data_IF_472346973448
#
_entry.id   IF_472346973448
#
_cell.length_a   1.000
_cell.length_b   1.000
_cell.length_c   1.000
_cell.angle_alpha   90.00
_cell.angle_beta   90.00
_cell.angle_gamma   90.00
#
_symmetry.space_group_name_H-M   'P 1'
#
loop_
_entity.id
_entity.type
_entity.pdbx_description
1 polymer ?
#
# COMPACT_ATOMS: atom_id res chain seq x y z
N UNK A 1 8.78 -17.44 -8.08
CA UNK A 1 8.39 -17.28 -9.12
C UNK A 1 7.32 -16.76 -9.31
N UNK A 2 7.14 -15.04 -10.03
CA UNK A 2 5.56 -14.70 -10.17
C UNK A 2 5.51 -15.57 -12.11
N UNK A 3 4.27 -15.96 -12.09
CA UNK A 3 4.27 -16.38 -13.45
C UNK A 3 3.02 -15.13 -14.29
N UNK A 4 2.93 -14.07 -13.48
CA UNK A 4 1.88 -13.14 -14.31
C UNK A 4 2.37 -12.25 -14.85
N UNK A 5 1.45 -12.00 -15.82
CA UNK A 5 2.18 -11.33 -17.06
C UNK A 5 1.69 -10.40 -17.11
N UNK A 6 0.42 -8.88 -15.98
CA UNK A 6 0.28 -7.76 -15.83
C UNK A 6 0.37 -7.58 -14.75
N UNK A 7 1.05 -6.48 -14.09
CA UNK A 7 0.55 -5.75 -12.71
C UNK A 7 -0.68 -6.45 -11.85
N UNK A 8 -1.82 -6.40 -12.66
CA UNK A 8 -3.10 -6.33 -12.22
C UNK A 8 -3.37 -7.96 -11.65
N UNK A 9 -2.32 -8.79 -12.16
CA UNK A 9 -2.61 -10.15 -11.75
C UNK A 9 -1.95 -10.52 -10.76
N UNK A 10 -0.92 -9.36 -9.82
CA UNK A 10 -0.39 -9.77 -8.85
C UNK A 10 -1.23 -9.93 -7.76
N UNK A 11 -1.19 -10.75 -6.51
CA UNK A 11 -2.29 -10.07 -5.62
C UNK A 11 -1.44 -9.16 -4.53
N UNK A 12 -0.12 -8.59 -4.77
CA UNK A 12 0.12 -7.65 -3.70
C UNK A 12 -0.47 -6.23 -4.46
N UNK A 13 -0.54 -6.09 -5.82
CA UNK A 13 -1.22 -5.45 -6.51
C UNK A 13 -2.53 -4.99 -5.95
N UNK A 14 -3.40 -6.29 -5.91
CA UNK A 14 -4.75 -6.16 -5.89
C UNK A 14 -4.77 -5.90 -4.17
N UNK A 15 -3.81 -6.73 -3.19
CA UNK A 15 -4.47 -6.11 -1.63
C UNK A 15 -4.07 -4.36 -1.83
N UNK A 16 -3.06 -3.79 -2.66
CA UNK A 16 -3.20 -2.48 -2.54
C UNK A 16 -4.28 -1.80 -2.52
N UNK A 17 -4.83 -2.11 -3.85
CA UNK A 17 -5.75 -1.54 -4.23
C UNK A 17 -6.97 -1.62 -3.46
N UNK A 18 -7.55 -2.96 -3.13
CA UNK A 18 -8.54 -3.28 -2.04
C UNK A 18 -8.16 -2.08 -0.66
N UNK A 19 -6.87 -2.07 -0.24
CA UNK A 19 -6.69 -0.91 0.96
C UNK A 19 -7.12 0.22 0.73
N UNK A 20 -6.46 0.82 -0.69
CA UNK A 20 -6.86 2.33 -1.09
C UNK A 20 -8.05 2.74 -1.50
N UNK A 21 -9.44 1.77 -1.89
CA UNK A 21 -10.46 1.71 -2.00
C UNK A 21 -11.03 1.84 -0.76
N UNK A 22 -10.76 1.30 0.31
CA UNK A 22 -11.64 1.12 1.57
C UNK A 22 -10.97 2.35 2.33
N UNK A 23 -9.54 3.16 2.32
CA UNK A 23 -9.04 4.51 2.85
C UNK A 23 -9.80 5.96 2.06
N UNK A 24 -10.53 5.49 0.67
CA UNK A 24 -10.70 6.36 -0.35
C UNK A 24 -12.56 6.62 0.50
N UNK A 25 -13.20 5.34 0.46
CA UNK A 25 -14.59 4.91 1.18
C UNK A 25 -14.81 5.43 2.67
N UNK A 26 -13.70 5.63 3.57
CA UNK A 26 -13.74 5.88 4.89
C UNK A 26 -13.35 7.48 4.83
N UNK A 27 -12.89 8.47 4.25
CA UNK A 27 -12.63 9.33 4.10
C UNK A 27 -13.36 10.48 3.25
N UNK A 28 -14.19 10.05 2.85
CA UNK A 28 -15.32 10.56 2.35
C UNK A 28 -16.26 10.81 2.58
N UNK A 29 -16.42 11.13 4.11
CA UNK A 29 -18.02 11.75 4.80
C UNK A 29 -16.93 11.73 5.83
N UNK A 30 -18.20 12.39 7.04
CA UNK A 30 -17.72 13.26 8.33
C UNK A 30 -16.63 13.99 8.49
N UNK A 31 -16.27 13.93 9.76
CA UNK A 31 -14.97 14.85 10.49
C UNK A 31 -13.49 14.64 9.04
N UNK A 32 -13.48 13.27 8.57
CA UNK A 32 -12.25 12.43 8.07
C UNK A 32 -12.31 13.49 7.29
N UNK A 33 -13.76 13.47 6.49
CA UNK A 33 -13.60 13.93 4.86
C UNK A 33 -13.51 15.72 5.06
N UNK A 34 -13.49 16.35 6.00
CA UNK A 34 -13.52 17.80 6.11
C UNK A 34 -11.43 17.99 6.62
N UNK A 35 -10.58 17.30 6.95
CA UNK A 35 -9.56 17.36 7.66
C UNK A 35 -8.66 17.13 6.22
N UNK A 36 -8.79 17.63 5.34
CA UNK A 36 -8.17 17.80 3.87
C UNK A 36 -6.48 17.50 3.86
N UNK A 37 -6.10 17.94 4.94
CA UNK A 37 -4.18 17.52 5.20
C UNK A 37 -4.37 15.88 5.31
N UNK A 38 -4.73 15.44 6.34
CA UNK A 38 -4.76 14.00 6.57
C UNK A 38 -5.49 13.04 5.77
N UNK A 39 -6.69 13.58 5.18
CA UNK A 39 -7.13 13.00 4.46
C UNK A 39 -6.66 12.79 2.65
N UNK A 40 -6.01 14.04 2.43
CA UNK A 40 -5.28 13.37 0.95
C UNK A 40 -3.91 13.07 1.01
N UNK A 41 -3.25 13.23 2.15
CA UNK A 41 -1.89 12.70 2.69
C UNK A 41 -2.26 11.06 2.59
N UNK A 42 -2.99 10.81 3.16
CA UNK A 42 -3.42 9.33 3.41
C UNK A 42 -3.95 8.55 2.06
N UNK A 43 -4.67 9.50 1.38
CA UNK A 43 -4.95 8.65 0.27
C UNK A 43 -4.11 8.73 -1.02
N UNK A 44 -2.93 9.64 -0.91
CA UNK A 44 -1.65 9.77 -1.70
C UNK A 44 -0.60 8.59 -0.83
N UNK A 45 -0.58 8.28 -0.13
CA UNK A 45 0.50 7.20 0.81
C UNK A 45 -0.41 5.53 -0.26
N UNK A 46 -1.70 5.79 0.25
CA UNK A 46 -2.18 4.14 -0.25
C UNK A 46 -2.42 4.25 -2.33
N UNK A 47 -2.17 5.59 -2.44
CA UNK A 47 -2.40 5.77 -4.13
C UNK A 47 -0.59 4.68 -4.67
N UNK A 48 0.20 5.00 -3.42
CA UNK A 48 1.80 5.32 -4.14
C UNK A 48 2.30 3.89 -3.47
N UNK A 49 1.59 3.11 -2.94
CA UNK A 49 1.58 1.43 -2.66
C UNK A 49 1.22 0.86 -3.95
N UNK A 50 -0.31 1.50 -4.24
CA UNK A 50 -0.20 0.11 -6.00
C UNK A 50 0.49 0.56 -6.99
N UNK A 51 0.45 2.26 -7.29
CA UNK A 51 1.39 2.81 -8.40
C UNK A 51 3.25 2.33 -8.23
N UNK A 52 3.25 2.41 -7.58
CA UNK A 52 4.66 2.20 -7.07
C UNK A 52 4.76 0.51 -7.59
N UNK A 53 4.05 -0.43 -7.35
CA UNK A 53 4.28 -2.04 -7.63
C UNK A 53 4.08 -1.84 -9.14
N UNK A 54 2.87 -1.11 -9.91
CA UNK A 54 2.96 -1.45 -10.76
C UNK A 54 3.85 -0.96 -11.28
N UNK A 55 3.95 0.01 -11.41
CA UNK A 55 5.88 0.94 -12.21
C UNK A 55 6.87 0.02 -12.12
N UNK A 56 7.10 -0.58 -11.11
CA UNK A 56 8.36 -1.22 -11.01
C UNK A 56 8.22 -2.66 -11.44
N UNK A 57 6.62 -2.93 -11.35
CA UNK A 57 6.47 -4.53 -12.61
C UNK A 57 6.83 -4.31 -14.19
N UNK A 58 6.63 -2.77 -14.57
CA UNK A 58 6.81 -2.67 -15.78
C UNK A 58 8.14 -1.85 -16.43
N UNK A 59 9.15 -2.13 -15.01
CA UNK A 59 10.30 -1.35 -15.55
C UNK A 59 10.98 -3.08 -15.79
N UNK A 60 12.09 -3.08 -16.91
CA UNK A 60 12.95 -4.25 -17.33
C UNK A 60 14.04 -4.77 -16.29
N UNK A 61 14.48 -3.98 -15.67
CA UNK A 61 15.62 -4.01 -14.88
C UNK A 61 15.00 -4.60 -13.27
N UNK A 62 15.73 -5.40 -12.99
CA UNK A 62 15.57 -5.86 -11.46
C UNK A 62 16.04 -4.85 -10.47
N UNK A 63 16.96 -4.37 -10.80
CA UNK A 63 17.22 -3.00 -9.44
C UNK A 63 16.12 -1.75 -9.74
N UNK A 64 15.36 -1.81 -10.82
CA UNK A 64 14.53 -0.63 -10.74
C UNK A 64 13.14 -1.36 -9.91
N UNK A 65 12.67 -2.32 -10.36
CA UNK A 65 11.51 -3.55 -9.66
C UNK A 65 11.69 -3.11 -8.20
N UNK A 66 12.93 -3.49 -7.51
CA UNK A 66 13.45 -3.52 -6.72
C UNK A 66 13.18 -2.21 -5.64
N UNK A 67 13.75 -1.00 -6.35
CA UNK A 67 13.63 0.36 -5.74
C UNK A 67 12.26 0.66 -5.97
N UNK A 68 11.72 0.28 -6.72
CA UNK A 68 10.18 0.92 -6.66
C UNK A 68 9.11 -0.23 -5.83
N UNK A 69 9.72 -1.49 -6.11
CA UNK A 69 8.74 -2.20 -4.12
C UNK A 69 9.23 -1.81 -3.04
N UNK A 70 10.12 -1.11 -2.91
CA UNK A 70 10.74 -0.61 -1.53
C UNK A 70 10.29 0.81 -1.41
N UNK A 71 10.19 1.45 -2.28
CA UNK A 71 9.15 2.64 -1.75
C UNK A 71 7.85 2.44 -1.66
N UNK A 72 6.58 1.48 -2.36
CA UNK A 72 5.74 0.91 -2.08
C UNK A 72 5.89 0.08 -0.32
N UNK A 73 6.55 -0.28 -0.26
CA UNK A 73 6.37 -0.86 1.30
C UNK A 73 6.95 0.30 1.86
N UNK A 74 7.84 1.16 1.79
CA UNK A 74 7.85 2.51 2.87
C UNK A 74 6.30 3.33 2.85
N UNK A 75 5.32 3.15 1.45
CA UNK A 75 4.45 3.92 1.37
C UNK A 75 3.43 3.16 2.82
N UNK A 76 3.41 2.03 2.31
CA UNK A 76 2.63 0.80 3.32
C UNK A 76 3.16 1.22 4.77
N UNK A 77 4.21 1.56 5.44
CA UNK A 77 4.21 2.01 6.75
C UNK A 77 3.91 3.53 6.83
N UNK A 78 3.53 4.84 5.96
CA UNK A 78 3.06 5.59 5.75
C UNK A 78 1.97 5.73 6.44
N UNK A 79 1.31 5.16 5.69
CA UNK A 79 -0.41 4.56 5.74
C UNK A 79 -0.72 4.15 7.26
N UNK A 80 0.57 3.22 7.45
CA UNK A 80 0.18 2.47 9.17
C UNK A 80 0.13 3.86 10.14
N UNK A 81 1.09 4.64 9.57
CA UNK A 81 1.30 5.62 10.49
C UNK A 81 0.38 7.11 10.72
N UNK A 82 -0.63 6.99 9.54
CA UNK A 82 -1.70 7.78 9.07
C UNK A 82 -2.94 7.60 10.09
N UNK A 83 -3.05 5.98 9.70
CA UNK A 83 -4.15 5.29 10.00
C UNK A 83 -4.29 5.39 12.03
N UNK A 84 -3.00 5.79 12.66
CA UNK A 84 -2.79 5.81 14.25
C UNK A 84 -3.22 7.20 14.71
N UNK A 85 -2.44 7.81 13.63
CA UNK A 85 -3.46 9.97 14.22
C UNK A 85 -5.11 9.88 13.88
N UNK A 86 -5.28 9.24 12.60
CA UNK A 86 -6.82 8.84 12.19
C UNK A 86 -7.65 8.26 13.69
N UNK A 87 -7.56 7.16 13.95
CA UNK A 87 -8.01 6.56 14.92
C UNK A 87 -7.48 7.58 16.37
N UNK A 88 -6.68 8.21 16.62
CA UNK A 88 -6.60 8.99 18.07
C UNK A 88 -7.37 10.41 18.18
N UNK A 89 -7.73 10.95 16.66
CA UNK A 89 -7.95 11.96 16.69
C UNK A 89 -9.73 11.49 16.60
N UNK A 90 -10.46 10.34 16.99
CA UNK A 90 -11.81 10.09 16.63
C UNK A 90 -12.45 10.13 15.22
N UNK A 91 -11.67 10.22 13.83
CA UNK A 91 -12.20 9.86 12.27
C UNK A 91 -12.32 8.66 12.12
N UNK A 92 -12.28 7.32 13.06
CA UNK A 92 -11.95 5.99 12.66
C UNK A 92 -12.55 5.24 14.05
N UNK A 93 -13.31 4.21 13.61
CA UNK A 93 -13.88 3.51 15.14
C UNK A 93 -12.49 2.76 15.23
N UNK A 94 -12.45 1.82 16.67
CA UNK A 94 -10.87 1.29 16.85
C UNK A 94 -10.87 -0.39 15.88
N UNK A 95 -11.84 -0.92 15.86
CA UNK A 95 -12.43 -1.68 14.62
C UNK A 95 -12.10 -1.95 13.53
N UNK A 96 -12.73 -0.68 13.40
CA UNK A 96 -12.34 0.04 11.86
C UNK A 96 -10.69 0.20 11.60
N UNK A 97 -10.19 0.65 12.55
CA UNK A 97 -8.81 1.13 12.69
C UNK A 97 -7.75 -0.27 12.34
N UNK A 98 -8.48 -0.93 13.34
CA UNK A 98 -7.81 -2.21 13.61
C UNK A 98 -7.81 -3.31 12.27
N UNK A 99 -8.63 -3.03 11.34
CA UNK A 99 -8.80 -4.02 10.53
C UNK A 99 -7.96 -3.16 9.06
N UNK A 100 -7.87 -2.13 9.29
CA UNK A 100 -7.08 -1.37 8.23
C UNK A 100 -5.73 -1.39 8.29
N UNK A 101 -5.12 -1.15 9.61
CA UNK A 101 -4.01 -1.43 10.05
C UNK A 101 -2.91 -3.12 9.64
N UNK A 102 -3.88 -3.78 9.65
CA UNK A 102 -3.53 -4.82 9.75
C UNK A 102 -3.37 -5.51 7.99
N UNK A 103 -4.16 -4.79 7.52
CA UNK A 103 -4.19 -5.05 6.28
C UNK A 103 -2.90 -4.03 5.57
N UNK A 104 -3.02 -3.22 6.24
CA UNK A 104 -1.43 -2.65 5.37
C UNK A 104 -0.37 -3.28 5.93
N UNK A 105 -0.42 -3.95 7.29
CA UNK A 105 0.87 -4.75 7.81
C UNK A 105 1.01 -5.56 7.21
N UNK A 106 -0.09 -6.53 6.65
CA UNK A 106 0.47 -7.57 5.60
C UNK A 106 0.89 -7.20 4.74
N UNK A 107 0.14 -6.07 3.78
CA UNK A 107 0.80 -5.36 2.70
C UNK A 107 2.21 -5.41 2.40
N UNK A 108 2.89 -5.00 3.70
CA UNK A 108 4.08 -4.69 4.16
C UNK A 108 5.02 -6.23 4.01
N UNK A 109 4.21 -6.90 5.08
CA UNK A 109 4.51 -8.32 4.51
C UNK A 109 5.04 -9.11 3.30
N UNK A 110 4.28 -8.89 2.43
CA UNK A 110 3.90 -9.42 1.25
C UNK A 110 4.93 -8.56 0.28
N UNK A 111 5.02 -7.05 1.04
CA UNK A 111 6.22 -7.15 -0.16
C UNK A 111 7.58 -6.99 -0.20
N UNK A 112 7.69 -7.34 1.49
CA UNK A 112 9.08 -7.85 1.86
C UNK A 112 9.56 -9.12 1.29
N UNK A 113 8.45 -10.21 1.13
CA UNK A 113 8.52 -11.55 0.48
C UNK A 113 8.58 -11.34 -0.60
N UNK A 114 8.39 -10.17 -1.54
CA UNK A 114 8.57 -10.55 -2.59
C UNK A 114 9.73 -9.72 -3.20
N UNK A 115 10.42 -8.84 -2.70
CA UNK A 115 11.79 -8.44 -2.70
C UNK A 115 12.50 -9.52 -2.36
N UNK A 116 12.72 -10.26 -1.56
CA UNK A 116 12.96 -11.27 -1.00
C UNK A 116 13.38 -12.25 -2.10
N UNK A 117 12.52 -12.74 -2.84
CA UNK A 117 12.39 -13.58 -3.76
C UNK A 117 12.95 -12.82 -4.97
N UNK A 118 13.05 -11.46 -5.58
CA UNK A 118 13.50 -11.19 -6.42
C UNK A 118 14.81 -11.09 -6.32
N UNK A 119 15.46 -10.57 -5.12
CA UNK A 119 17.07 -10.78 -4.89
C UNK A 119 17.11 -12.39 -4.51
N UNK A 120 16.53 -13.21 -4.28
CA UNK A 120 17.40 -14.89 -4.76
C UNK A 120 17.22 -15.16 -6.22
N UNK A 121 16.30 -14.34 -7.20
CA UNK A 121 16.37 -15.09 -8.23
C UNK A 121 16.68 -14.53 -8.60
N UNK A 122 18.25 -15.37 -10.21
CA UNK A 122 18.75 -15.32 -11.07
C UNK A 122 18.16 -14.71 -12.35
N UNK A 123 16.46 -14.81 -12.51
CA UNK A 123 15.92 -14.62 -13.38
C UNK A 123 15.45 -12.98 -13.71
N UNK A 124 15.62 -12.44 -12.41
CA UNK A 124 15.08 -10.67 -12.97
C UNK A 124 16.38 -10.46 -13.20
#
# INVERSE_FOLDING_TARGET
MTSAKRFEDLEVWQKAKELTNLIYSLSSSGAFARDFGLRDQMRRAAVSIMSNIAEGFERYSRKEYLNFLNIAKGSAGEVRSLLRVAVEVGYLEQQTYTQLYNQARELSGMLSNQIQAINKSTKY
#
